data_IF_478770961458
#
_entry.id   IF_478770961458
#
_cell.length_a   1.000
_cell.length_b   1.000
_cell.length_c   1.000
_cell.angle_alpha   90.00
_cell.angle_beta   90.00
_cell.angle_gamma   90.00
#
_symmetry.space_group_name_H-M   'P 1'
#
loop_
_entity.id
_entity.type
_entity.pdbx_description
1 polymer ?
#
# COMPACT_ATOMS: atom_id res chain seq x y z
N UNK A 1 5.69 10.82 -1.85
CA UNK A 1 5.59 10.01 -3.13
C UNK A 1 4.66 9.20 -3.67
N UNK A 2 4.16 8.93 -5.10
CA UNK A 2 3.34 8.07 -5.65
C UNK A 2 3.13 6.97 -5.73
N UNK A 3 2.44 5.68 -5.68
CA UNK A 3 3.23 4.79 -6.41
C UNK A 3 1.61 3.66 -6.34
N UNK A 4 1.56 3.19 -7.44
CA UNK A 4 -0.10 2.06 -8.00
C UNK A 4 0.80 0.85 -7.86
N UNK A 5 0.21 -0.58 -7.43
CA UNK A 5 0.22 -1.48 -7.41
C UNK A 5 -0.53 -2.18 -8.32
N UNK A 6 -0.75 -3.41 -9.15
CA UNK A 6 -1.36 -3.76 -10.33
C UNK A 6 -1.12 -5.52 -9.75
N UNK A 7 -2.37 -5.96 -8.80
CA UNK A 7 -2.47 -7.30 -8.62
C UNK A 7 -2.63 -8.24 -9.87
N UNK A 8 -2.57 -9.44 -9.84
CA UNK A 8 -3.34 -10.47 -10.50
C UNK A 8 -5.06 -10.40 -10.35
N UNK A 9 -5.39 -10.21 -11.69
CA UNK A 9 -6.97 -10.51 -11.50
C UNK A 9 -7.45 -11.39 -10.63
N UNK A 10 -6.95 -12.67 -10.39
CA UNK A 10 -7.30 -13.93 -9.74
C UNK A 10 -7.48 -13.48 -8.46
N UNK A 11 -6.19 -12.57 -7.56
CA UNK A 11 -6.64 -12.40 -6.38
C UNK A 11 -7.20 -11.06 -5.86
N UNK A 12 -8.17 -10.25 -7.12
CA UNK A 12 -8.81 -8.98 -7.20
C UNK A 12 -10.01 -9.24 -6.18
N UNK A 13 -10.65 -10.37 -6.10
CA UNK A 13 -11.83 -10.54 -5.37
C UNK A 13 -11.87 -10.72 -3.62
N UNK A 14 -10.15 -10.66 -3.22
CA UNK A 14 -9.77 -10.44 -2.07
C UNK A 14 -9.90 -8.93 -1.66
N UNK A 15 -9.67 -8.42 -2.58
CA UNK A 15 -9.64 -6.51 -2.23
C UNK A 15 -10.34 -6.53 -1.85
N UNK A 16 -10.50 -5.82 -0.40
CA UNK A 16 -11.65 -5.23 0.13
C UNK A 16 -12.39 -3.88 -0.69
N UNK A 17 -13.59 -3.22 -0.11
CA UNK A 17 -13.65 -2.13 -0.99
C UNK A 17 -13.91 -1.05 0.35
N UNK A 18 -12.68 -1.30 0.91
CA UNK A 18 -12.27 -0.25 1.54
C UNK A 18 -10.42 -0.06 1.71
N UNK A 19 -9.97 1.06 2.46
CA UNK A 19 -8.24 1.39 2.42
C UNK A 19 -8.02 0.48 3.37
N UNK A 20 -6.43 -0.23 2.99
CA UNK A 20 -6.28 -1.19 3.82
C UNK A 20 -4.96 -1.11 4.36
N UNK A 21 -4.96 -1.27 5.72
CA UNK A 21 -3.73 -1.25 6.33
C UNK A 21 -2.52 -1.88 6.03
N UNK A 22 -1.02 -1.30 6.19
CA UNK A 22 0.16 -1.78 6.14
C UNK A 22 0.19 -3.47 5.98
N UNK A 23 -0.44 -4.33 7.17
CA UNK A 23 -0.11 -5.23 7.02
C UNK A 23 -1.37 -6.04 6.42
N UNK A 24 -2.77 -5.94 5.89
CA UNK A 24 -3.93 -6.40 5.29
C UNK A 24 -3.24 -6.43 3.61
N UNK A 25 -2.82 -5.11 3.24
CA UNK A 25 -1.67 -5.46 2.01
C UNK A 25 -1.09 -5.75 1.73
N UNK A 26 -0.08 -6.16 2.72
CA UNK A 26 1.06 -7.05 2.99
C UNK A 26 0.47 -8.84 2.45
N UNK A 27 -0.31 -8.98 3.71
CA UNK A 27 -1.35 -10.42 3.06
C UNK A 27 -1.76 -10.35 2.19
N UNK A 28 -1.63 -9.34 1.57
CA UNK A 28 -2.72 -10.36 0.09
C UNK A 28 -1.16 -10.03 -0.67
N UNK A 29 0.08 -9.95 -0.29
CA UNK A 29 1.44 -10.52 -0.86
C UNK A 29 2.12 -9.20 -1.64
N UNK A 30 1.47 -7.91 -1.19
CA UNK A 30 2.16 -6.92 -1.94
C UNK A 30 3.86 -6.89 -1.31
N UNK A 31 4.43 -6.40 -1.91
CA UNK A 31 6.28 -6.42 -1.45
C UNK A 31 6.14 -4.93 -1.93
N UNK A 32 6.50 -4.13 -0.65
CA UNK A 32 6.93 -2.65 -0.38
C UNK A 32 7.61 -2.54 0.64
N UNK A 33 8.76 -1.47 0.54
CA UNK A 33 9.57 -1.16 1.97
C UNK A 33 8.27 -0.52 2.60
N UNK A 34 8.43 -0.16 4.47
CA UNK A 34 7.67 0.63 5.08
C UNK A 34 7.03 1.81 4.74
N UNK A 35 5.98 2.50 5.18
CA UNK A 35 5.50 3.68 4.89
C UNK A 35 4.71 3.86 3.69
N UNK A 36 4.40 2.87 3.13
CA UNK A 36 3.39 3.50 1.99
C UNK A 36 1.95 2.82 2.96
N UNK A 37 1.28 4.19 1.79
CA UNK A 37 -0.42 3.83 2.79
C UNK A 37 -1.12 3.68 1.70
N UNK A 38 -1.81 2.96 1.47
CA UNK A 38 -3.20 3.00 0.82
C UNK A 38 -4.20 3.95 1.08
N UNK A 39 -4.59 4.73 -0.13
CA UNK A 39 -5.02 6.20 0.36
C UNK A 39 -6.02 6.18 -0.76
N UNK A 40 -6.37 5.18 -1.78
CA UNK A 40 -7.72 5.49 -2.50
C UNK A 40 -8.14 4.29 -3.07
N UNK A 41 -8.87 3.96 -3.11
CA UNK A 41 -9.52 2.70 -3.86
C UNK A 41 -9.72 3.00 -5.20
N UNK A 42 -9.26 2.43 -6.33
CA UNK A 42 -9.66 2.72 -7.84
C UNK A 42 -10.80 1.73 -8.01
N UNK A 43 -12.08 2.40 -7.81
CA UNK A 43 -13.59 1.62 -8.31
C UNK A 43 -13.53 0.13 -9.14
N UNK A 44 -13.47 1.14 -10.54
CA UNK A 44 -13.24 0.57 -12.31
C UNK A 44 -12.25 -0.47 -12.24
N UNK A 45 -11.22 -0.79 -11.26
CA UNK A 45 -10.12 -1.35 -11.19
C UNK A 45 -9.90 -2.39 -10.07
N UNK A 46 -10.66 -2.87 -9.52
CA UNK A 46 -9.84 -3.00 -8.02
C UNK A 46 -8.73 -3.75 -7.45
N UNK A 47 -8.10 -4.42 -8.38
CA UNK A 47 -6.97 -4.72 -8.40
C UNK A 47 -5.36 -3.74 -8.22
N UNK A 48 -6.23 -2.77 -8.84
CA UNK A 48 -4.94 -1.56 -8.96
C UNK A 48 -5.02 -0.64 -7.61
N UNK A 49 -3.85 -1.07 -6.86
CA UNK A 49 -3.95 -0.39 -5.42
C UNK A 49 -3.34 1.02 -5.35
N UNK A 50 -3.66 2.03 -4.76
CA UNK A 50 -2.83 2.83 -5.08
C UNK A 50 -2.45 3.47 -3.46
N UNK A 51 -0.62 4.17 -3.61
CA UNK A 51 -0.46 4.02 -3.13
C UNK A 51 0.65 5.47 -2.72
N UNK A 52 0.50 5.99 -1.11
CA UNK A 52 1.24 7.07 -1.07
C UNK A 52 2.30 6.68 0.13
N UNK A 53 3.32 7.82 0.14
CA UNK A 53 4.66 8.13 1.19
C UNK A 53 4.97 9.10 1.31
N UNK A 54 4.93 9.74 2.37
CA UNK A 54 5.88 10.89 2.69
C UNK A 54 7.39 10.98 2.32
N UNK A 55 7.32 12.41 1.49
CA UNK A 55 8.42 12.70 1.28
C UNK A 55 9.97 12.65 1.87
N UNK A 56 9.79 12.79 3.08
CA UNK A 56 10.96 12.85 3.96
C UNK A 56 10.98 11.70 4.89
N UNK A 57 9.99 10.58 4.80
CA UNK A 57 10.00 9.48 5.10
C UNK A 57 11.22 8.60 5.90
N UNK A 58 12.17 8.79 4.96
CA UNK A 58 13.50 8.21 4.82
C UNK A 58 14.26 9.04 5.64
N UNK A 59 14.35 10.70 5.94
CA UNK A 59 14.75 11.30 6.74
C UNK A 59 14.30 10.83 8.12
N UNK A 60 12.87 11.01 7.99
CA UNK A 60 12.32 10.58 10.01
C UNK A 60 12.40 9.26 10.30
N UNK A 61 12.61 8.30 9.33
CA UNK A 61 12.37 7.08 9.34
C UNK A 61 13.71 6.37 8.86
N UNK A 62 15.25 6.84 9.39
CA UNK A 62 16.09 6.09 8.48
C UNK A 62 16.29 4.65 8.58
N UNK A 63 15.73 3.68 9.01
CA UNK A 63 15.78 2.61 9.23
C UNK A 63 14.21 1.90 9.33
N UNK A 64 13.28 2.77 8.93
CA UNK A 64 11.89 2.14 8.91
C UNK A 64 11.11 2.16 10.04
N UNK A 65 12.02 2.15 11.16
CA UNK A 65 11.53 2.05 12.34
C UNK A 65 10.65 3.21 12.89
N UNK A 66 9.99 2.75 13.13
CA UNK A 66 9.31 4.43 13.70
C UNK A 66 9.56 4.45 15.28
N UNK A 67 10.47 5.50 15.96
CA UNK A 67 11.03 5.89 17.06
C UNK A 67 9.68 5.84 17.96
N UNK A 68 10.01 5.25 19.00
CA UNK A 68 8.59 5.78 20.07
C UNK A 68 8.50 6.82 20.51
#
# INVERSE_FOLDING_TARGET
MMKHVTLPKAIARYVPNELMTEEEWKSLGVKQSHGWVHYMIHSPEPHVLLFKREKDYQLKYPNGIKQP
#
